data_IF_050028236288
#
_entry.id   IF_050028236288
#
_cell.length_a   1.000
_cell.length_b   1.000
_cell.length_c   1.000
_cell.angle_alpha   90.00
_cell.angle_beta   90.00
_cell.angle_gamma   90.00
#
_symmetry.space_group_name_H-M   'P 1'
#
loop_
_entity.id
_entity.type
_entity.pdbx_description
1 polymer ?
#
# COMPACT_ATOMS: atom_id res chain seq x y z
N UNK A 1 -4.26 2.73 -12.41
CA UNK A 1 -4.41 1.89 -11.45
C UNK A 1 -3.35 2.14 -10.45
N UNK A 2 -3.30 2.24 -9.22
CA UNK A 2 -2.49 2.03 -8.21
C UNK A 2 -2.03 0.72 -7.50
N UNK A 3 -1.56 0.35 -6.79
CA UNK A 3 -1.30 -1.08 -6.00
C UNK A 3 -2.33 -1.07 -4.16
N UNK A 4 -3.03 -1.78 -4.10
CA UNK A 4 -3.52 -1.47 -2.59
C UNK A 4 -3.05 -2.83 -2.12
N UNK A 5 -3.01 -2.44 -0.79
CA UNK A 5 -2.56 -4.12 0.33
C UNK A 5 -3.19 -5.06 0.15
N UNK A 6 -4.43 -5.45 -1.08
CA UNK A 6 -4.78 -6.60 -1.45
C UNK A 6 -4.27 -7.43 -2.41
N UNK A 7 -3.50 -6.58 -3.51
CA UNK A 7 -2.43 -6.89 -4.46
C UNK A 7 -1.05 -7.44 -3.81
N UNK A 8 -0.96 -8.19 -3.13
CA UNK A 8 -0.07 -8.72 -2.11
C UNK A 8 -0.66 -10.34 -1.50
N UNK A 9 0.89 -11.35 -2.32
CA UNK A 9 0.48 -12.68 -1.77
C UNK A 9 0.11 -13.42 -0.74
N UNK A 10 0.41 -12.52 0.78
CA UNK A 10 -0.53 -13.17 1.60
C UNK A 10 -1.95 -12.71 1.73
N UNK A 11 -2.02 -11.58 1.42
CA UNK A 11 -3.67 -11.24 1.56
C UNK A 11 -4.43 -11.91 0.42
N UNK A 12 -4.27 -12.40 -0.89
CA UNK A 12 -4.10 -13.07 -1.96
C UNK A 12 -4.37 -14.66 -1.48
N UNK A 13 -4.00 -15.08 -0.69
CA UNK A 13 -3.48 -16.22 -0.41
C UNK A 13 -4.67 -16.66 0.81
N UNK A 14 -4.96 -15.63 1.58
CA UNK A 14 -6.01 -15.34 3.11
C UNK A 14 -7.24 -15.42 2.29
N UNK A 15 -7.92 -14.53 1.63
CA UNK A 15 -8.98 -13.62 1.04
C UNK A 15 -9.25 -14.24 -0.40
N UNK A 16 -8.81 -15.29 -1.38
CA UNK A 16 -9.13 -16.21 -1.91
C UNK A 16 -8.88 -15.67 -3.48
N UNK A 17 -7.83 -14.47 -3.77
CA UNK A 17 -7.91 -14.65 -4.98
C UNK A 17 -6.76 -15.62 -5.47
N UNK A 18 -5.68 -16.13 -4.60
CA UNK A 18 -4.91 -17.08 -4.72
C UNK A 18 -5.87 -18.45 -5.74
N UNK A 19 -6.95 -18.50 -4.16
CA UNK A 19 -7.36 -19.98 -5.07
C UNK A 19 -8.04 -19.95 -6.19
N UNK A 20 -8.64 -18.66 -6.12
CA UNK A 20 -9.54 -18.42 -7.50
C UNK A 20 -9.38 -18.34 -8.73
N UNK A 21 -7.76 -17.73 -8.48
CA UNK A 21 -7.12 -17.51 -9.96
C UNK A 21 -6.61 -19.17 -10.77
N UNK A 22 -5.90 -20.21 -9.32
CA UNK A 22 -5.84 -21.50 -9.50
C UNK A 22 -6.79 -22.27 -9.61
N UNK A 23 -7.82 -21.80 -9.47
CA UNK A 23 -8.88 -22.88 -9.75
C UNK A 23 -9.61 -22.63 -10.93
N UNK A 24 -9.51 -21.45 -11.82
CA UNK A 24 -10.39 -21.01 -12.91
C UNK A 24 -9.13 -21.35 -13.84
N UNK A 25 -7.80 -21.13 -13.67
CA UNK A 25 -6.51 -21.06 -14.80
C UNK A 25 -5.35 -21.98 -13.79
N UNK A 26 -4.62 -21.60 -13.63
CA UNK A 26 -3.64 -22.68 -13.28
C UNK A 26 -2.38 -21.56 -12.35
N UNK A 27 -1.47 -21.92 -11.44
CA UNK A 27 -0.35 -21.73 -10.93
C UNK A 27 0.12 -20.64 -11.52
N UNK A 28 0.85 -20.86 -12.58
CA UNK A 28 1.59 -19.95 -14.08
C UNK A 28 1.12 -18.75 -13.91
N UNK A 29 -0.38 -18.12 -13.81
CA UNK A 29 -0.93 -17.57 -14.11
C UNK A 29 -1.15 -16.71 -12.80
N UNK A 30 -1.32 -17.26 -11.53
CA UNK A 30 -1.33 -16.41 -10.33
C UNK A 30 0.38 -15.72 -10.12
N UNK A 31 1.40 -16.77 -10.17
CA UNK A 31 2.67 -15.97 -10.18
C UNK A 31 2.88 -15.07 -11.04
N UNK A 32 2.32 -15.31 -12.42
CA UNK A 32 2.14 -13.52 -13.08
C UNK A 32 1.54 -12.34 -13.13
N UNK A 33 0.35 -12.75 -12.59
CA UNK A 33 -0.76 -11.85 -11.22
C UNK A 33 0.15 -11.22 -9.81
N UNK A 34 0.89 -12.10 -9.57
CA UNK A 34 1.59 -11.36 -8.27
C UNK A 34 3.26 -10.80 -8.75
N UNK A 35 3.85 -11.29 -9.89
CA UNK A 35 4.89 -10.38 -10.67
C UNK A 35 4.21 -9.19 -10.84
N UNK A 36 3.27 -9.09 -11.51
CA UNK A 36 2.13 -7.57 -12.15
C UNK A 36 1.80 -6.66 -11.17
N UNK A 37 1.75 -7.51 -10.23
CA UNK A 37 1.01 -6.31 -8.48
C UNK A 37 2.14 -5.96 -8.06
N UNK A 38 3.31 -6.62 -7.92
CA UNK A 38 4.78 -5.89 -8.06
C UNK A 38 4.57 -4.71 -8.39
N UNK A 39 4.93 -4.72 -9.73
CA UNK A 39 5.09 -3.20 -11.09
C UNK A 39 4.15 -2.15 -11.07
N UNK A 40 2.86 -2.62 -10.01
CA UNK A 40 1.68 -1.22 -9.90
C UNK A 40 2.47 -0.16 -9.13
N UNK A 41 2.14 1.04 -9.17
CA UNK A 41 2.79 2.84 -8.58
C UNK A 41 1.89 2.15 -7.23
N UNK A 42 2.76 3.17 -6.55
CA UNK A 42 2.21 3.51 -5.24
C UNK A 42 1.20 4.03 -5.04
N UNK A 43 1.37 5.28 -5.88
CA UNK A 43 0.57 6.91 -6.00
C UNK A 43 0.76 7.47 -7.08
N UNK A 44 -0.40 8.41 -7.13
CA UNK A 44 -0.17 9.41 -8.17
C UNK A 44 -0.47 10.56 -7.69
N UNK A 45 0.24 11.77 -8.51
CA UNK A 45 -0.14 12.73 -8.18
C UNK A 45 -0.67 13.96 -9.36
N UNK A 46 -1.92 13.98 -9.46
CA UNK A 46 -2.41 14.83 -10.41
C UNK A 46 -2.08 16.70 -10.38
N UNK A 47 -2.24 17.00 -11.25
CA UNK A 47 -1.86 18.52 -11.64
C UNK A 47 -0.59 19.00 -10.16
N UNK A 48 0.19 18.25 -9.91
CA UNK A 48 0.63 18.39 -8.66
C UNK A 48 -0.03 19.29 -7.82
N UNK A 49 -0.86 18.89 -6.92
CA UNK A 49 -2.06 19.12 -6.50
C UNK A 49 -2.51 18.02 -6.17
N UNK A 50 -3.37 17.09 -6.18
CA UNK A 50 -3.72 16.21 -5.72
C UNK A 50 -2.92 14.57 -5.50
N UNK A 51 -2.45 14.01 -4.37
CA UNK A 51 -1.99 12.87 -3.88
C UNK A 51 -3.11 12.02 -4.03
N UNK A 52 -2.80 10.77 -4.81
CA UNK A 52 -3.94 9.55 -4.42
C UNK A 52 -3.13 8.17 -4.43
N UNK A 53 -2.80 7.61 -2.60
CA UNK A 53 -2.70 6.40 -2.46
C UNK A 53 -3.62 5.74 -2.25
N UNK A 54 -3.40 4.58 -1.71
CA UNK A 54 -4.07 3.12 -1.45
C UNK A 54 -4.60 3.41 0.14
N UNK A 55 -3.60 3.36 0.52
CA UNK A 55 -3.84 3.44 3.06
C UNK A 55 -3.57 5.21 2.59
N UNK A 56 -2.66 5.44 3.20
CA UNK A 56 -2.59 7.33 3.41
C UNK A 56 -1.22 7.42 3.91
N UNK A 57 -1.24 8.11 4.89
CA UNK A 57 0.39 8.96 4.94
C UNK A 57 1.25 8.17 6.25
N UNK A 58 2.10 9.01 6.50
CA UNK A 58 3.52 8.19 7.17
C UNK A 58 3.21 8.24 8.42
N UNK A 59 4.38 7.48 8.90
CA UNK A 59 4.76 7.45 10.31
C UNK A 59 5.56 8.62 10.82
N UNK A 60 6.31 9.02 9.92
CA UNK A 60 7.26 9.62 9.71
C UNK A 60 7.05 11.22 8.95
N UNK A 61 7.31 12.15 9.51
CA UNK A 61 7.31 13.60 9.16
C UNK A 61 7.91 13.89 8.42
N UNK A 62 7.96 14.82 7.14
CA UNK A 62 8.95 15.02 6.26
C UNK A 62 9.01 14.17 5.15
N UNK A 63 8.03 12.96 4.42
CA UNK A 63 8.29 12.65 4.07
C UNK A 63 7.90 13.34 2.20
N UNK A 64 8.47 13.07 1.34
CA UNK A 64 8.31 14.25 0.26
C UNK A 64 8.15 13.30 -1.12
N UNK A 65 7.64 13.93 -2.23
CA UNK A 65 7.37 12.77 -2.78
C UNK A 65 8.33 12.33 -3.91
N UNK A 66 9.35 12.74 -4.05
CA UNK A 66 10.86 11.67 -4.20
C UNK A 66 11.55 11.01 -3.53
N UNK A 67 10.71 11.00 -2.33
CA UNK A 67 11.21 9.36 -0.93
C UNK A 67 10.50 8.68 -1.46
N UNK A 68 8.60 8.41 -2.37
CA UNK A 68 7.75 7.98 -2.40
C UNK A 68 8.41 7.39 -3.67
N UNK A 69 9.07 8.09 -4.95
CA UNK A 69 9.61 7.69 -5.90
C UNK A 69 10.96 6.69 -5.75
N UNK A 70 11.81 7.03 -4.91
CA UNK A 70 12.89 6.23 -4.83
C UNK A 70 12.69 4.84 -4.31
N UNK A 71 11.03 4.34 -3.67
CA UNK A 71 10.85 3.25 -3.37
C UNK A 71 11.08 2.09 -4.11
N UNK A 72 11.99 1.45 -3.91
CA UNK A 72 12.10 0.29 -4.86
C UNK A 72 10.87 -0.60 -4.35
N UNK A 73 10.24 -0.82 -5.43
CA UNK A 73 8.13 -1.12 -5.04
C UNK A 73 8.47 -2.74 -5.51
N UNK A 74 8.86 -3.51 -6.50
CA UNK A 74 9.27 -4.36 -7.43
C UNK A 74 9.53 -5.65 -6.04
N UNK A 75 8.49 -5.34 -5.34
CA UNK A 75 8.53 -6.59 -4.09
C UNK A 75 7.70 -6.94 -3.44
N UNK A 76 7.11 -7.80 -2.28
CA UNK A 76 5.72 -7.62 -1.46
C UNK A 76 6.21 -6.39 -0.57
N UNK A 77 5.09 -6.25 0.15
CA UNK A 77 5.55 -5.31 0.94
C UNK A 77 5.95 -5.63 2.82
N UNK A 78 7.03 -4.71 3.38
CA UNK A 78 7.66 -5.29 4.23
C UNK A 78 6.78 -5.13 5.44
N UNK A 79 7.30 -5.06 6.57
CA UNK A 79 6.65 -4.85 8.01
C UNK A 79 6.39 -2.75 8.35
N UNK A 80 7.09 -2.22 7.87
CA UNK A 80 7.57 -1.10 8.32
C UNK A 80 8.22 -0.08 6.76
N UNK A 81 7.87 0.83 7.30
CA UNK A 81 8.10 1.98 5.78
C UNK A 81 7.26 2.69 5.07
N UNK A 82 7.93 3.24 3.97
CA UNK A 82 6.51 4.10 3.34
C UNK A 82 6.04 3.18 2.45
N UNK A 83 6.37 2.05 1.83
CA UNK A 83 5.67 1.22 1.06
C UNK A 83 4.31 0.53 1.78
N UNK A 84 4.69 0.14 3.08
CA UNK A 84 3.28 -0.57 3.73
C UNK A 84 2.30 0.51 4.38
N UNK A 85 2.81 1.77 4.80
CA UNK A 85 1.80 3.03 4.82
C UNK A 85 1.30 3.60 4.07
N UNK A 86 1.77 3.71 2.98
CA UNK A 86 1.33 3.91 1.64
C UNK A 86 0.24 2.87 1.60
N UNK A 87 -0.02 1.60 1.30
CA UNK A 87 -0.90 0.37 1.26
C UNK A 87 -1.76 0.45 2.83
N UNK A 88 -1.59 0.45 3.88
CA UNK A 88 -1.96 0.26 4.64
C UNK A 88 -2.10 1.17 6.17
N UNK A 89 -1.91 2.29 6.04
CA UNK A 89 -2.22 3.47 7.00
C UNK A 89 -3.54 4.07 6.67
N UNK A 90 -4.56 4.41 7.86
CA UNK A 90 -5.54 4.93 7.68
C UNK A 90 -5.49 6.45 8.66
N UNK A 91 -6.63 7.22 7.89
CA UNK A 91 -6.59 8.38 8.67
C UNK A 91 -7.87 8.13 9.98
N UNK A 92 -7.54 9.15 11.18
CA UNK A 92 -8.43 9.19 12.21
C UNK A 92 -8.49 10.77 12.63
N UNK A 93 -9.40 10.75 13.58
CA UNK A 93 -10.09 12.31 13.80
C UNK A 93 -9.25 13.34 14.64
N UNK A 94 -8.18 12.10 15.63
CA UNK A 94 -7.48 12.73 16.87
C UNK A 94 -6.10 13.32 15.90
N UNK A 95 -5.90 14.25 16.74
CA UNK A 95 -4.28 15.00 16.06
C UNK A 95 -3.20 13.83 16.60
N UNK A 96 -2.18 13.62 15.91
CA UNK A 96 -0.50 13.00 15.76
C UNK A 96 -1.01 11.54 15.31
N UNK A 97 -0.11 11.02 15.46
CA UNK A 97 -0.04 9.43 15.32
C UNK A 97 -0.47 8.26 16.26
N UNK A 98 -1.01 7.69 15.63
CA UNK A 98 -1.84 6.51 16.55
C UNK A 98 -1.37 5.24 16.12
N UNK A 99 -1.19 4.23 17.39
CA UNK A 99 -0.85 2.39 16.02
C UNK A 99 -2.20 2.28 15.57
N UNK A 100 -2.30 1.63 14.56
CA UNK A 100 -3.07 1.44 13.28
C UNK A 100 -3.58 -0.36 14.20
N UNK A 101 -5.11 0.32 14.12
CA UNK A 101 -6.35 -0.95 14.54
C UNK A 101 -6.14 -1.82 13.77
N UNK A 102 -5.15 -2.17 12.41
CA UNK A 102 -4.65 -3.49 11.26
C UNK A 102 -3.85 -4.08 12.04
N UNK A 103 -3.03 -3.50 12.81
CA UNK A 103 -1.41 -4.10 13.02
C UNK A 103 -0.54 -3.48 12.63
N UNK A 104 -0.94 -3.11 11.47
CA UNK A 104 0.07 -2.38 10.47
C UNK A 104 -0.26 -1.30 9.92
N UNK A 105 1.08 -0.88 9.44
CA UNK A 105 0.67 0.69 9.13
C UNK A 105 0.60 1.68 10.58
N UNK A 106 0.21 3.11 10.19
CA UNK A 106 0.17 4.06 11.11
C UNK A 106 -1.48 4.67 11.05
N UNK A 107 -2.42 5.10 12.24
CA UNK A 107 -3.33 6.23 11.73
C UNK A 107 -3.02 6.89 12.08
N UNK A 108 -3.45 8.28 11.47
CA UNK A 108 -2.44 9.81 10.89
C UNK A 108 -4.04 10.29 11.31
N UNK A 109 -3.69 11.68 11.89
CA UNK A 109 -4.02 13.10 12.41
C UNK A 109 -4.34 13.92 11.63
N UNK A 110 -5.48 14.69 11.59
CA UNK A 110 -5.29 15.95 10.53
C UNK A 110 -4.28 16.93 10.35
N UNK A 111 -3.44 16.82 11.74
CA UNK A 111 -2.46 17.83 11.99
C UNK A 111 -1.01 17.33 10.84
N UNK A 112 -1.31 15.84 10.70
CA UNK A 112 -0.26 15.25 9.96
C UNK A 112 -0.61 15.53 8.09
N UNK A 113 -1.94 15.52 7.65
CA UNK A 113 -2.25 15.89 6.42
C UNK A 113 -2.28 17.34 6.42
N UNK A 114 -1.64 18.29 6.79
CA UNK A 114 -2.05 19.58 6.23
C UNK A 114 -0.82 20.11 6.01
#
# INVERSE_FOLDING_TARGET
MSRGNHEAKQLNKMYGFEGEVKAKYDVKTYDLFSQLFCHLPLTHVINKKVMVCHGGLYSKDGIKLNDIRSVYRKREPGDEGIMVESLWSDPCDMNGRHPSKRGVGVMFGPDVAQ
#
